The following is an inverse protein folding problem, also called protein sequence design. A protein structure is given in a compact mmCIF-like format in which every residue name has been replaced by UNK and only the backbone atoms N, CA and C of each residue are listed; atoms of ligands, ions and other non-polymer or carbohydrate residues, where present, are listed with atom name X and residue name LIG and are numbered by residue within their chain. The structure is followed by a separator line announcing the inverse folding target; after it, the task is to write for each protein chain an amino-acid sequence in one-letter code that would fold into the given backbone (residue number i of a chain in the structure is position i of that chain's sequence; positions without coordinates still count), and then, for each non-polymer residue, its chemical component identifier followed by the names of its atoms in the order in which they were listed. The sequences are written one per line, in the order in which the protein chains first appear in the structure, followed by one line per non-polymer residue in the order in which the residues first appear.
data_IF_926936090284
#
_entry.id   IF_926936090284
#
_cell.length_a   1.000
_cell.length_b   1.000
_cell.length_c   1.000
_cell.angle_alpha   90.00
_cell.angle_beta   90.00
_cell.angle_gamma   90.00
#
_symmetry.space_group_name_H-M   'P 1'
#
loop_
_entity.id
_entity.type
_entity.pdbx_description
1 polymer ?
#
# COMPACT_ATOMS: atom_id res chain seq x y z
N UNK A 1 24.01 10.46 -30.45
CA UNK A 1 22.91 11.07 -29.12
C UNK A 1 21.92 10.26 -28.70
N UNK A 2 21.34 8.94 -28.78
CA UNK A 2 20.44 8.28 -28.56
C UNK A 2 19.47 8.58 -27.38
N UNK A 3 17.94 9.21 -27.84
CA UNK A 3 17.28 9.55 -26.59
C UNK A 3 16.53 8.36 -26.13
N UNK A 4 16.59 7.79 -25.38
CA UNK A 4 16.43 6.71 -24.66
C UNK A 4 14.40 7.54 -23.98
N UNK A 5 13.33 7.32 -25.06
CA UNK A 5 12.19 7.02 -24.14
C UNK A 5 11.84 6.42 -23.24
N UNK A 6 11.99 7.23 -21.62
CA UNK A 6 11.97 6.60 -21.00
C UNK A 6 10.00 6.43 -20.86
N UNK A 7 9.52 5.15 -20.75
CA UNK A 7 8.13 4.70 -20.31
C UNK A 7 7.16 5.39 -19.35
N UNK A 8 6.51 6.80 -19.59
CA UNK A 8 6.04 6.85 -18.06
C UNK A 8 5.48 6.73 -17.15
N UNK A 9 5.77 6.45 -16.44
CA UNK A 9 5.52 6.40 -15.13
C UNK A 9 4.84 7.81 -14.17
N UNK A 10 3.88 7.34 -14.14
CA UNK A 10 2.88 8.17 -13.54
C UNK A 10 3.43 8.89 -12.13
N UNK A 11 3.44 10.52 -12.76
CA UNK A 11 4.33 11.27 -11.78
C UNK A 11 3.57 11.58 -10.33
N UNK A 12 4.29 10.88 -9.41
CA UNK A 12 4.24 11.15 -8.20
C UNK A 12 4.36 12.34 -7.28
N UNK A 13 3.31 12.75 -6.65
CA UNK A 13 3.07 14.36 -6.77
C UNK A 13 3.60 14.42 -5.13
N UNK A 14 4.87 15.12 -4.94
CA UNK A 14 5.49 14.96 -3.55
C UNK A 14 5.78 16.57 -3.23
N UNK A 15 5.76 17.38 -2.07
CA UNK A 15 6.17 18.45 -1.50
C UNK A 15 7.50 18.51 -0.65
N UNK A 16 8.21 19.07 -1.68
CA UNK A 16 9.95 19.10 -1.04
C UNK A 16 10.00 19.90 0.68
N UNK A 17 9.09 20.21 0.76
CA UNK A 17 9.04 20.88 2.05
C UNK A 17 8.41 20.32 3.84
N UNK A 18 7.96 18.98 2.88
CA UNK A 18 7.81 18.14 3.98
C UNK A 18 8.75 16.89 4.08
N UNK A 19 8.85 16.83 5.36
CA UNK A 19 9.88 15.42 5.90
C UNK A 19 9.40 14.20 5.16
N UNK A 20 10.26 13.27 5.08
CA UNK A 20 9.51 11.89 4.52
C UNK A 20 9.57 11.16 6.17
N UNK A 21 8.06 10.32 5.60
CA UNK A 21 7.72 9.54 7.14
C UNK A 21 7.98 7.93 6.56
N UNK A 22 8.41 7.88 5.45
CA UNK A 22 8.68 6.71 4.84
C UNK A 22 9.51 6.75 4.08
N UNK A 23 10.68 6.98 4.13
CA UNK A 23 12.39 7.27 3.04
C UNK A 23 11.87 5.69 2.80
N UNK A 24 12.99 5.58 1.41
CA UNK A 24 13.36 4.21 0.73
C UNK A 24 15.04 4.24 1.70
N UNK A 25 15.36 5.11 2.32
CA UNK A 25 16.55 4.66 3.47
C UNK A 25 16.07 3.88 4.63
N UNK A 26 14.60 3.97 5.02
CA UNK A 26 14.25 2.68 5.92
C UNK A 26 13.82 1.68 5.62
N UNK A 27 13.85 1.47 4.48
CA UNK A 27 13.84 -0.08 3.74
C UNK A 27 14.70 -0.41 3.28
N UNK A 28 14.92 -2.35 3.69
CA UNK A 28 16.03 -3.01 2.86
C UNK A 28 15.01 -3.85 1.61
N UNK A 29 15.35 -3.66 0.49
CA UNK A 29 15.18 -4.40 -0.72
C UNK A 29 15.50 -5.88 -0.42
N UNK A 30 15.29 -7.01 -0.03
CA UNK A 30 15.70 -8.15 -0.25
C UNK A 30 15.94 -8.95 -1.20
N UNK A 31 15.59 -8.26 -2.32
CA UNK A 31 15.86 -8.96 -3.80
C UNK A 31 15.19 -10.34 -4.32
N UNK A 32 14.42 -10.81 -3.37
CA UNK A 32 13.09 -11.73 -3.46
C UNK A 32 11.72 -11.36 -3.57
N UNK A 33 11.05 -10.36 -3.52
CA UNK A 33 10.03 -9.29 -3.86
C UNK A 33 9.60 -9.22 -2.49
N UNK A 34 10.61 -9.27 -1.09
CA UNK A 34 10.00 -9.06 -0.16
C UNK A 34 10.78 -7.70 0.22
N UNK A 35 10.33 -6.61 0.98
CA UNK A 35 10.88 -5.48 1.84
C UNK A 35 10.75 -5.56 3.28
N UNK A 36 12.03 -5.60 3.70
CA UNK A 36 12.25 -5.12 6.07
C UNK A 36 11.87 -3.73 6.26
N UNK A 37 11.09 -3.52 6.82
CA UNK A 37 10.90 -2.54 7.39
C UNK A 37 11.80 -1.96 8.81
N UNK A 38 12.99 -1.54 8.81
CA UNK A 38 13.69 -1.07 9.54
C UNK A 38 12.87 -0.31 10.83
N UNK A 39 12.32 0.31 10.80
CA UNK A 39 11.25 1.02 11.77
C UNK A 39 10.59 0.27 12.76
N UNK A 40 9.90 -0.83 11.86
CA UNK A 40 8.78 -1.56 12.54
C UNK A 40 9.23 -2.93 13.28
N UNK A 41 10.34 -3.31 11.97
CA UNK A 41 10.33 -4.55 12.09
C UNK A 41 9.97 -6.11 11.09
N UNK A 42 9.00 -5.27 10.97
CA UNK A 42 7.87 -5.79 9.67
C UNK A 42 8.84 -6.09 8.50
N UNK A 43 8.11 -7.09 7.86
CA UNK A 43 8.71 -7.66 6.60
C UNK A 43 7.05 -7.76 5.48
N UNK A 44 7.15 -7.05 4.12
CA UNK A 44 6.42 -6.57 3.54
C UNK A 44 6.91 -7.37 1.99
N UNK A 45 5.76 -7.83 1.22
CA UNK A 45 5.70 -8.42 0.20
C UNK A 45 5.96 -6.48 -0.92
N UNK A 46 6.80 -6.60 -1.60
CA UNK A 46 6.47 -5.57 -2.69
C UNK A 46 6.31 -5.30 -3.49
N UNK A 47 5.44 -6.47 -3.64
CA UNK A 47 4.22 -6.00 -4.70
C UNK A 47 3.10 -6.30 -4.69
N UNK A 48 1.73 -6.18 -4.99
CA UNK A 48 0.37 -6.47 -4.88
C UNK A 48 0.71 -7.76 -5.20
N UNK A 49 -1.12 -8.39 -4.47
CA UNK A 49 -0.83 -9.53 -5.03
C UNK A 49 -1.86 -10.08 -6.70
N UNK A 50 -0.68 -10.40 -7.41
CA UNK A 50 -0.88 -11.04 -8.81
C UNK A 50 -0.01 -10.08 -9.40
N UNK A 51 0.47 -8.83 -8.83
CA UNK A 51 2.25 -8.99 -9.42
C UNK A 51 3.51 -9.40 -9.19
N UNK A 52 4.52 -9.41 -10.03
CA UNK A 52 5.87 -9.96 -9.22
C UNK A 52 6.90 -9.24 -10.90
N UNK A 53 8.20 -9.73 -10.02
CA UNK A 53 9.78 -9.18 -10.22
C UNK A 53 9.45 -7.95 -9.66
N UNK A 54 10.99 -7.50 -10.19
CA UNK A 54 11.37 -6.46 -9.39
C UNK A 54 10.85 -5.33 -9.59
N UNK A 55 10.16 -4.69 -10.78
CA UNK A 55 8.87 -4.04 -11.26
C UNK A 55 7.31 -4.02 -10.91
N UNK A 56 7.56 -5.00 -10.17
CA UNK A 56 6.03 -5.53 -10.08
C UNK A 56 5.70 -5.50 -11.02
N UNK A 57 5.19 -6.30 -11.94
CA UNK A 57 4.64 -6.10 -13.38
C UNK A 57 3.43 -7.43 -13.66
N UNK A 58 2.75 -7.72 -14.54
CA UNK A 58 1.96 -8.54 -14.17
C UNK A 58 0.29 -7.48 -14.17
N UNK A 59 -1.04 -8.84 -13.99
CA UNK A 59 -2.07 -8.24 -13.81
C UNK A 59 -2.18 -8.24 -12.46
N UNK A 60 -2.55 -6.87 -11.30
CA UNK A 60 -2.69 -6.84 -9.79
C UNK A 60 -3.90 -7.51 -9.81
N UNK A 61 -4.17 -8.11 -9.04
CA UNK A 61 -5.50 -8.92 -8.68
C UNK A 61 -6.22 -8.01 -7.27
N UNK A 62 -7.57 -7.98 -7.55
CA UNK A 62 -8.54 -7.05 -6.67
C UNK A 62 -9.38 -8.50 -5.80
N UNK A 63 -9.81 -8.36 -4.40
CA UNK A 63 -10.35 -9.56 -3.89
C UNK A 63 -11.38 -8.65 -3.15
N UNK A 64 -12.29 -9.39 -2.61
CA UNK A 64 -12.92 -9.63 -1.30
C UNK A 64 -12.16 -9.00 -0.13
N UNK A 65 -12.27 -9.02 0.75
CA UNK A 65 -11.86 -8.68 2.33
C UNK A 65 -11.50 -9.89 2.72
N UNK A 66 -12.73 -11.03 3.06
CA UNK A 66 -12.56 -12.45 3.52
C UNK A 66 -11.37 -13.18 2.55
N UNK A 67 -11.85 -12.62 0.86
CA UNK A 67 -10.46 -14.05 0.11
C UNK A 67 -8.90 -13.12 0.42
N UNK A 68 -8.96 -11.74 0.82
CA UNK A 68 -7.96 -11.58 0.83
C UNK A 68 -7.22 -11.78 2.18
N UNK A 69 -8.12 -12.24 3.63
CA UNK A 69 -7.75 -12.71 4.62
C UNK A 69 -6.97 -13.96 4.60
N UNK A 70 -8.12 -15.08 3.98
CA UNK A 70 -7.43 -16.28 3.10
C UNK A 70 -6.57 -16.53 2.60
N UNK A 71 -6.30 -15.59 1.62
CA UNK A 71 -5.01 -15.79 0.61
C UNK A 71 -3.79 -15.04 1.18
N UNK A 72 -3.53 -15.08 2.36
CA UNK A 72 -2.41 -14.00 2.85
C UNK A 72 -2.29 -14.84 3.53
N UNK A 73 -3.25 -15.96 4.89
CA UNK A 73 -2.99 -16.80 5.33
C UNK A 73 -2.35 -18.49 4.55
N UNK A 74 -2.96 -18.67 3.29
CA UNK A 74 -2.38 -19.41 2.31
C UNK A 74 -1.32 -19.38 1.83
N UNK A 75 -0.54 -18.15 2.01
CA UNK A 75 0.50 -17.30 0.90
C UNK A 75 1.82 -18.19 1.81
N UNK A 76 2.71 -18.87 0.79
CA UNK A 76 4.07 -19.39 1.00
C UNK A 76 5.77 -18.88 0.13
N UNK A 77 4.67 -17.53 0.02
CA UNK A 77 5.52 -16.20 -0.83
C UNK A 77 7.13 -16.05 -0.37
N UNK A 78 8.21 -16.32 -0.87
CA UNK A 78 9.31 -16.04 -0.89
C UNK A 78 9.82 -17.49 0.37
N UNK A 79 9.24 -18.32 0.53
CA UNK A 79 9.42 -19.39 1.60
C UNK A 79 8.71 -19.39 2.98
N UNK A 80 8.26 -18.16 3.12
CA UNK A 80 7.45 -17.82 4.43
C UNK A 80 6.24 -18.31 4.23
N UNK A 81 5.34 -18.55 5.17
CA UNK A 81 3.91 -19.52 5.69
C UNK A 81 3.33 -19.02 6.41
N UNK A 82 4.05 -17.39 7.26
CA UNK A 82 3.00 -16.52 8.43
C UNK A 82 2.96 -15.23 7.66
N UNK A 83 2.53 -15.36 6.31
CA UNK A 83 1.54 -13.74 5.37
C UNK A 83 0.00 -13.69 6.36
N UNK A 84 0.38 -12.40 6.31
CA UNK A 84 -0.96 -11.75 6.62
C UNK A 84 -1.83 -10.53 6.10
N UNK A 85 -2.62 -9.95 6.62
CA UNK A 85 -3.29 -8.62 6.24
C UNK A 85 -2.70 -7.90 7.25
N UNK A 86 -2.50 -6.71 6.95
CA UNK A 86 -1.79 -5.50 7.70
C UNK A 86 -3.16 -5.01 8.58
N UNK A 87 -2.71 -4.77 10.01
CA UNK A 87 -3.84 -4.12 10.54
C UNK A 87 -3.72 -3.12 10.25
N UNK A 88 -4.65 -2.06 10.62
CA UNK A 88 -4.50 -0.49 10.39
C UNK A 88 -3.51 0.41 10.41
N UNK A 89 -2.68 -0.15 11.66
CA UNK A 89 -1.81 0.97 12.40
C UNK A 89 -0.42 0.59 11.26
N UNK A 90 -0.27 -0.46 10.97
CA UNK A 90 1.01 -1.06 10.18
C UNK A 90 1.01 -0.90 8.97
N UNK A 91 -0.44 -0.85 8.28
CA UNK A 91 -0.53 -0.27 6.85
C UNK A 91 -0.09 1.48 6.94
N UNK A 92 -0.98 2.10 7.99
CA UNK A 92 -0.20 3.47 8.20
C UNK A 92 1.05 3.66 8.11
N UNK A 93 1.65 3.00 8.49
CA UNK A 93 3.32 2.95 8.91
C UNK A 93 3.96 2.95 7.71
N UNK A 94 3.65 2.33 6.30
CA UNK A 94 4.14 2.59 5.04
C UNK A 94 3.68 4.19 4.19
N UNK A 95 2.79 4.42 4.95
CA UNK A 95 2.34 5.64 4.33
C UNK A 95 3.24 6.78 4.09
N UNK A 96 3.76 7.41 2.74
CA UNK A 96 4.70 8.27 2.85
C UNK A 96 3.94 9.74 2.62
N UNK A 97 3.44 10.89 3.86
CA UNK A 97 3.23 11.97 3.86
C UNK A 97 3.58 12.65 3.05
N UNK A 98 5.11 12.85 3.05
CA UNK A 98 5.96 13.89 1.44
C UNK A 98 5.34 13.81 0.49
N UNK A 99 4.34 12.65 0.17
CA UNK A 99 3.74 12.28 -1.47
C UNK A 99 2.16 11.99 -1.66
N UNK A 100 1.53 12.50 -2.64
CA UNK A 100 -0.05 12.43 -2.17
C UNK A 100 -0.82 11.56 -3.38
N UNK A 101 0.10 11.48 -4.35
CA UNK A 101 -0.73 10.72 -5.54
C UNK A 101 0.77 9.65 -6.21
N UNK A 102 0.92 8.56 -5.53
CA UNK A 102 0.43 7.66 -4.55
C UNK A 102 0.84 8.83 -3.42
N UNK A 103 0.46 8.43 -2.60
CA UNK A 103 0.79 8.30 -0.74
C UNK A 103 1.61 7.13 -0.15
N UNK A 104 2.48 6.57 -1.00
CA UNK A 104 3.51 5.42 -0.55
C UNK A 104 4.52 5.86 -1.47
N UNK A 105 5.82 5.68 -1.08
CA UNK A 105 7.28 5.71 -1.47
C UNK A 105 7.25 4.44 -2.68
N UNK A 106 7.10 5.32 -3.92
CA UNK A 106 7.33 4.58 -5.26
C UNK A 106 8.78 3.51 -5.56
N UNK A 107 9.87 4.26 -5.03
CA UNK A 107 11.25 3.40 -5.03
C UNK A 107 10.98 2.08 -4.26
N UNK A 108 10.30 2.19 -2.84
CA UNK A 108 9.96 0.67 -2.40
C UNK A 108 9.16 -0.19 -2.88
N UNK A 109 7.90 0.42 -3.58
CA UNK A 109 6.84 -0.34 -3.77
C UNK A 109 6.35 0.41 -5.06
N UNK A 110 6.96 -0.49 -5.99
CA UNK A 110 6.37 0.32 -7.52
C UNK A 110 5.16 0.24 -7.84
N UNK A 111 4.55 -0.64 -7.25
CA UNK A 111 3.03 -0.24 -7.48
C UNK A 111 2.09 0.24 -6.55
N UNK A 112 0.83 1.36 -6.27
CA UNK A 112 0.46 1.67 -5.05
C UNK A 112 -0.94 0.75 -5.47
N UNK A 113 -1.30 0.58 -4.37
CA UNK A 113 -2.52 -0.14 -4.19
C UNK A 113 -4.00 0.66 -4.31
N UNK A 114 -3.42 2.20 -4.06
CA UNK A 114 -4.59 3.16 -4.35
C UNK A 114 -5.85 3.44 -2.83
N UNK A 115 -5.76 2.11 -2.92
CA UNK A 115 -7.21 1.43 -1.72
C UNK A 115 -6.04 0.02 -1.47
N UNK A 116 -5.85 -0.06 -0.07
CA UNK A 116 -5.76 -0.95 0.30
C UNK A 116 -6.31 -1.87 1.57
N UNK A 117 -7.07 -2.71 1.69
CA UNK A 117 -7.70 -3.24 2.90
C UNK A 117 -6.64 -3.72 4.39
N UNK A 118 -7.20 -3.10 5.23
CA UNK A 118 -6.92 -3.83 6.52
C UNK A 118 -7.01 -4.98 7.48
N UNK A 119 -6.38 -5.49 8.21
CA UNK A 119 -7.36 -6.52 9.27
C UNK A 119 -8.13 -6.11 10.32
N UNK A 120 -8.17 -4.83 10.30
CA UNK A 120 -8.67 -4.35 11.55
C UNK A 120 -10.20 -3.91 10.87
N UNK A 121 -11.36 -4.92 11.98
CA UNK A 121 -12.67 -4.89 11.47
C UNK A 121 -12.76 -3.79 12.11
N UNK A 122 -14.58 -2.86 11.76
CA UNK A 122 -15.04 -1.69 12.56
C UNK A 122 -15.65 -2.46 14.17
N UNK A 123 -15.65 -1.34 14.91
CA UNK A 123 -16.59 -1.64 16.11
C UNK A 123 -17.67 -1.55 15.64
N UNK A 124 -18.65 -2.15 16.69
CA UNK A 124 -20.32 -2.43 15.97
C UNK A 124 -20.42 -2.85 14.60
N UNK A 125 -19.91 -2.99 13.75
CA UNK A 125 -19.76 -3.15 12.24
C UNK A 125 -19.32 -3.89 11.68
N UNK A 126 -19.20 -5.44 12.28
CA UNK A 126 -17.84 -6.94 11.45
C UNK A 126 -18.03 -6.57 10.14
N UNK A 127 -19.34 -6.33 9.47
CA UNK A 127 -19.51 -6.13 8.13
C UNK A 127 -18.21 -5.20 7.28
N UNK A 128 -18.13 -4.14 8.05
CA UNK A 128 -17.49 -2.86 7.28
C UNK A 128 -16.27 -2.76 8.22
N UNK A 129 -15.06 -3.14 7.09
CA UNK A 129 -14.06 -3.24 7.27
C UNK A 129 -12.99 -1.61 6.97
N UNK A 130 -12.00 -1.47 7.81
CA UNK A 130 -11.08 -0.38 7.45
C UNK A 130 -9.90 -0.61 6.59
N UNK A 131 -9.74 0.09 5.82
CA UNK A 131 -8.51 0.38 5.00
C UNK A 131 -7.93 1.89 4.65
N UNK A 132 -6.91 2.16 3.40
CA UNK A 132 -6.18 3.20 3.67
C UNK A 132 -6.47 3.41 1.97
N UNK A 133 -6.50 4.93 1.89
CA UNK A 133 -6.79 5.27 0.66
C UNK A 133 -4.97 6.17 0.09
N UNK A 134 -4.42 5.12 -0.48
CA UNK A 134 -3.47 6.12 -1.17
C UNK A 134 -3.22 7.02 -2.29
N UNK A 135 -4.12 6.91 -2.89
CA UNK A 135 -4.33 7.82 -4.30
C UNK A 135 -4.82 9.00 -3.56
N UNK A 136 -4.29 10.07 -4.03
CA UNK A 136 -4.93 11.86 -3.60
C UNK A 136 -6.27 11.95 -4.45
N UNK A 137 -7.18 12.41 -3.67
CA UNK A 137 -8.69 13.12 -4.06
C UNK A 137 -8.41 14.61 -4.54
N UNK A 138 -8.25 14.62 -6.38
CA UNK A 138 -8.16 15.95 -6.68
C UNK A 138 -9.67 16.58 -6.64
N UNK A 139 -10.41 17.00 -5.75
CA UNK A 139 -11.63 17.67 -5.30
C UNK A 139 -11.50 18.71 -5.84
N UNK A 140 -11.69 19.08 -7.46
CA UNK A 140 -12.23 20.53 -7.98
C UNK A 140 -13.09 20.69 -6.82
N UNK A 141 -13.10 22.42 -6.77
CA UNK A 141 -14.36 23.12 -6.12
C UNK A 141 -15.04 22.35 -4.48
N UNK A 142 -14.49 22.48 -3.44
CA UNK A 142 -15.08 23.46 -2.04
C UNK A 142 -14.46 23.83 -0.99
N UNK A 143 -14.31 25.19 -0.95
CA UNK A 143 -13.52 25.60 0.04
C UNK A 143 -13.21 25.01 1.83
N UNK A 144 -12.93 23.68 2.10
CA UNK A 144 -12.78 23.32 3.32
C UNK A 144 -11.54 23.61 3.38
N UNK A 145 -11.24 24.43 4.66
CA UNK A 145 -9.77 25.29 5.07
C UNK A 145 -9.07 24.55 5.61
N UNK A 146 -8.06 24.31 4.52
CA UNK A 146 -6.56 23.85 5.10
C UNK A 146 -6.58 22.88 6.24
N UNK A 147 -7.08 21.41 6.28
CA UNK A 147 -7.04 20.86 6.98
C UNK A 147 -6.18 19.67 6.23
N UNK A 148 -5.05 19.44 6.35
CA UNK A 148 -4.18 18.43 5.21
C UNK A 148 -4.25 17.34 5.81
N UNK A 149 -5.40 16.48 5.90
CA UNK A 149 -5.35 15.42 6.03
C UNK A 149 -5.22 14.15 4.88
N UNK A 150 -4.06 13.50 4.26
CA UNK A 150 -4.25 13.60 2.74
C UNK A 150 -3.73 11.98 2.70
N UNK A 151 -4.70 11.55 3.29
CA UNK A 151 -4.58 10.07 3.19
C UNK A 151 -6.02 9.92 3.79
N UNK A 152 -7.30 8.79 3.58
CA UNK A 152 -7.94 8.50 4.12
C UNK A 152 -7.94 7.30 4.98
N UNK A 153 -8.65 7.08 5.91
CA UNK A 153 -8.93 5.84 6.74
C UNK A 153 -10.27 5.77 6.13
N UNK A 154 -10.76 5.05 4.89
CA UNK A 154 -12.66 4.51 4.43
C UNK A 154 -12.83 3.32 5.04
N UNK A 155 -14.28 3.44 5.45
CA UNK A 155 -14.25 1.98 5.76
C UNK A 155 -15.39 1.83 4.27
N UNK A 156 -15.33 0.35 3.89
CA UNK A 156 -16.37 -0.30 2.91
C UNK A 156 -16.70 -1.36 3.61
N UNK A 157 -17.99 -1.80 3.26
CA UNK A 157 -18.43 -3.85 3.36
C UNK A 157 -17.61 -4.16 2.85
N UNK A 158 -16.98 -5.37 3.35
CA UNK A 158 -15.82 -6.40 3.33
C UNK A 158 -16.24 -7.09 2.04
N UNK A 159 -17.85 -7.71 1.62
CA UNK A 159 -18.10 -8.46 0.91
C UNK A 159 -18.28 -8.29 -0.61
N UNK A 160 -18.29 -6.52 -0.74
CA UNK A 160 -18.97 -6.27 -2.17
C UNK A 160 -18.05 -5.13 -2.74
N UNK A 161 -16.79 -5.48 -2.29
CA UNK A 161 -15.77 -4.68 -2.92
C UNK A 161 -14.48 -5.45 -3.39
N UNK A 162 -13.85 -5.29 -4.64
CA UNK A 162 -12.93 -5.98 -5.04
C UNK A 162 -12.11 -5.04 -4.90
N UNK A 163 -10.76 -4.87 -3.89
CA UNK A 163 -9.93 -4.56 -3.45
C UNK A 163 -8.12 -5.06 -3.65
N UNK A 164 -7.00 -4.06 -4.20
CA UNK A 164 -5.82 -4.52 -3.87
C UNK A 164 -5.55 -5.03 -2.87
N UNK A 165 -4.29 -5.65 -2.10
CA UNK A 165 -4.20 -6.01 -0.67
C UNK A 165 -2.51 -6.25 -0.84
N UNK A 166 -1.72 -5.75 0.20
CA UNK A 166 -0.07 -5.59 0.42
C UNK A 166 -0.62 -6.77 1.93
N UNK A 167 0.57 -7.92 1.54
CA UNK A 167 0.51 -8.88 2.82
C UNK A 167 1.61 -8.43 3.55
N UNK A 168 1.80 -8.42 5.08
CA UNK A 168 2.91 -8.35 5.56
C UNK A 168 3.31 -9.60 6.58
N UNK A 169 4.62 -10.10 6.95
CA UNK A 169 4.12 -10.63 7.83
C UNK A 169 5.24 -10.13 9.11
N UNK A 170 5.53 -11.21 10.55
CA UNK A 170 6.30 -10.41 11.54
C UNK A 170 7.52 -11.64 11.66
N UNK A 171 8.61 -10.75 11.46
CA UNK A 171 10.25 -11.80 10.83
C UNK A 171 10.44 -12.81 12.26
#
# INVERSE_FOLDING_TARGET
MGFCLSVGVGAQTCDPSIEATAPASRFDINGDGTVTDRKTGLMWKQCLEGLSGIDCTGTASTTTWEVALSAAEDSTFAGYNDWRLPNIKELASIVERKCMNPAINLSVFPVSPGFAWSSTPRVNYPEKVWGIQFSGSYSQGENLGLNRTKFRYIYSGGSDKYVYSIFVRSP
#
